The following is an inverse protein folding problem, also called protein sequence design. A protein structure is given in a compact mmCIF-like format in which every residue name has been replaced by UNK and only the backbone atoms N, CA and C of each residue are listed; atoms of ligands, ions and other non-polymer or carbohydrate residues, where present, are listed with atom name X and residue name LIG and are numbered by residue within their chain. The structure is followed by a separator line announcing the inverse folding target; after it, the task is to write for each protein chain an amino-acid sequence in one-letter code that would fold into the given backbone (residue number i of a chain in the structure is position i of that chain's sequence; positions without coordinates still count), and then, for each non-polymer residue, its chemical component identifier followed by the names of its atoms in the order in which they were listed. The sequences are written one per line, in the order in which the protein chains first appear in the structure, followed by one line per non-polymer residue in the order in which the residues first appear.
data_IF_832458396792
#
_entry.id   IF_832458396792
#
_cell.length_a   1.000
_cell.length_b   1.000
_cell.length_c   1.000
_cell.angle_alpha   90.00
_cell.angle_beta   90.00
_cell.angle_gamma   90.00
#
_symmetry.space_group_name_H-M   'P 1'
#
loop_
_entity.id
_entity.type
_entity.pdbx_description
1 polymer ?
#
# COMPACT_ATOMS: atom_id res chain seq x y z
N UNK A 1 -19.82 19.15 -5.14
CA UNK A 1 -20.61 20.31 -5.12
C UNK A 1 -19.35 21.43 -5.22
N UNK A 2 -19.49 22.53 -5.40
CA UNK A 2 -18.97 23.81 -5.68
C UNK A 2 -18.30 23.94 -4.26
N UNK A 3 -19.32 24.06 -3.37
CA UNK A 3 -19.42 24.71 -2.10
C UNK A 3 -18.44 23.69 -1.30
N UNK A 4 -18.49 22.08 -1.67
CA UNK A 4 -17.20 21.16 -0.61
C UNK A 4 -15.96 21.35 -1.46
N UNK A 5 -15.42 22.35 -2.49
CA UNK A 5 -14.23 22.50 -2.73
C UNK A 5 -13.96 23.55 -1.93
N UNK A 6 -14.67 24.63 -1.95
CA UNK A 6 -14.83 25.76 -1.84
C UNK A 6 -14.35 25.86 -0.35
N UNK A 7 -14.87 24.88 0.75
CA UNK A 7 -14.74 24.28 2.17
C UNK A 7 -13.46 23.87 1.86
N UNK A 8 -13.11 22.96 1.23
CA UNK A 8 -11.73 21.80 1.46
C UNK A 8 -10.73 23.35 1.17
N UNK A 9 -10.74 24.00 0.55
CA UNK A 9 -9.55 24.93 0.02
C UNK A 9 -9.73 26.13 1.31
N UNK A 10 -10.98 26.37 2.19
CA UNK A 10 -10.45 27.07 3.43
C UNK A 10 -9.81 26.38 4.60
N UNK A 11 -10.19 24.96 4.83
CA UNK A 11 -10.01 24.36 5.53
C UNK A 11 -7.97 24.22 5.09
N UNK A 12 -7.89 23.73 3.74
CA UNK A 12 -6.24 23.37 3.13
C UNK A 12 -5.57 24.91 3.88
N UNK A 13 -6.27 26.34 3.30
CA UNK A 13 -5.24 27.17 3.60
C UNK A 13 -5.40 27.66 5.27
N UNK A 14 -6.18 27.42 6.08
CA UNK A 14 -6.25 27.08 7.48
C UNK A 14 -5.20 26.71 8.52
N UNK A 15 -4.70 25.10 7.29
CA UNK A 15 -3.85 24.45 8.03
C UNK A 15 -2.32 25.08 7.72
N UNK A 16 -2.53 25.23 5.97
CA UNK A 16 -1.15 25.49 5.17
C UNK A 16 -1.54 26.94 5.11
N UNK A 17 -1.30 28.10 5.77
CA UNK A 17 -1.67 29.44 5.11
C UNK A 17 -0.10 30.03 3.94
N UNK A 18 0.58 29.12 3.91
CA UNK A 18 2.12 29.98 3.16
C UNK A 18 2.04 28.78 1.22
N UNK A 19 1.09 27.82 1.54
CA UNK A 19 1.00 27.15 0.04
C UNK A 19 -0.35 27.78 -0.71
N UNK A 20 0.09 27.12 -1.72
CA UNK A 20 -1.00 27.79 -3.37
C UNK A 20 -1.85 26.52 -3.04
N UNK A 21 -3.16 26.56 -2.97
CA UNK A 21 -4.29 25.76 -3.33
C UNK A 21 -5.12 26.29 -3.96
N UNK A 22 -5.15 25.38 -5.05
CA UNK A 22 -6.51 25.59 -6.30
C UNK A 22 -7.21 24.14 -6.12
N UNK A 23 -8.88 24.53 -6.36
CA UNK A 23 -9.68 23.28 -6.22
C UNK A 23 -10.13 23.41 -7.73
N UNK A 24 -9.69 22.41 -8.80
CA UNK A 24 -10.35 21.99 -10.02
C UNK A 24 -11.46 21.45 -10.16
N UNK A 25 -12.46 20.98 -11.34
CA UNK A 25 -13.35 20.54 -11.20
C UNK A 25 -12.84 19.05 -12.98
N UNK A 26 -11.95 19.77 -13.47
CA UNK A 26 -11.80 18.83 -14.44
C UNK A 26 -9.90 19.49 -14.21
N UNK A 27 -9.38 18.18 -14.86
CA UNK A 27 -7.77 17.88 -15.33
C UNK A 27 -7.80 18.43 -16.67
N UNK A 28 -6.98 19.09 -17.50
CA UNK A 28 -6.79 18.99 -18.60
C UNK A 28 -5.64 19.47 -18.85
N UNK A 29 -4.86 19.10 -18.42
CA UNK A 29 -3.08 19.71 -18.52
C UNK A 29 -2.19 18.91 -18.05
N UNK A 30 -0.92 18.08 -18.43
CA UNK A 30 -0.02 17.79 -18.57
C UNK A 30 1.13 18.18 -17.33
N UNK A 31 0.99 17.87 -16.07
CA UNK A 31 1.63 17.70 -14.87
C UNK A 31 3.07 17.08 -14.64
N UNK A 32 3.98 16.64 -15.27
CA UNK A 32 4.79 15.80 -15.20
C UNK A 32 5.68 15.92 -14.13
N UNK A 33 5.77 16.46 -13.07
CA UNK A 33 6.66 16.99 -12.04
C UNK A 33 5.44 17.13 -11.19
N UNK A 34 4.74 16.25 -10.72
CA UNK A 34 3.39 16.57 -9.52
C UNK A 34 3.35 14.60 -8.94
N UNK A 35 2.70 14.74 -7.96
CA UNK A 35 2.39 13.58 -7.49
C UNK A 35 0.85 13.49 -7.33
N UNK A 36 0.20 12.99 -7.84
CA UNK A 36 -1.18 12.18 -8.27
C UNK A 36 -1.86 11.84 -6.74
N UNK A 37 -2.73 11.99 -6.13
CA UNK A 37 -2.99 11.06 -4.75
C UNK A 37 -4.19 11.07 -5.02
N UNK A 38 -5.12 9.43 -4.69
CA UNK A 38 -6.62 9.04 -4.54
C UNK A 38 -6.93 8.91 -3.51
N UNK A 39 -7.30 9.26 -2.79
CA UNK A 39 -7.93 8.58 -1.22
C UNK A 39 -9.19 8.61 -0.78
N UNK A 40 -9.68 6.94 -1.32
CA UNK A 40 -10.74 6.36 -1.12
C UNK A 40 -11.65 7.12 -2.63
N UNK A 41 -10.93 7.15 -3.20
CA UNK A 41 -11.61 7.87 -4.89
C UNK A 41 -11.72 7.03 -5.96
N UNK A 42 -11.04 6.55 -5.78
CA UNK A 42 -11.01 5.41 -7.22
C UNK A 42 -12.30 4.46 -6.77
N UNK A 43 -12.45 4.09 -5.74
CA UNK A 43 -14.06 3.31 -5.37
C UNK A 43 -14.66 3.99 -6.33
N UNK A 44 -14.97 5.56 -6.14
CA UNK A 44 -16.40 5.80 -6.11
C UNK A 44 -16.36 6.47 -7.95
N UNK A 45 -15.06 6.76 -8.38
CA UNK A 45 -15.10 7.39 -9.94
C UNK A 45 -14.74 5.74 -10.73
N UNK A 46 -14.69 4.92 -10.12
CA UNK A 46 -14.04 3.70 -11.70
C UNK A 46 -12.83 4.44 -11.77
N UNK A 47 -12.02 2.64 -12.52
CA UNK A 47 -10.85 2.32 -12.27
C UNK A 47 -10.74 2.93 -14.12
N UNK A 48 -11.30 2.69 -15.33
CA UNK A 48 -11.57 3.74 -16.32
C UNK A 48 -11.23 5.26 -16.59
N UNK A 49 -11.52 5.97 -15.65
CA UNK A 49 -11.98 7.28 -14.92
C UNK A 49 -10.43 7.47 -14.62
N UNK A 50 -10.35 6.70 -13.63
CA UNK A 50 -8.88 6.88 -12.77
C UNK A 50 -7.82 6.74 -13.60
N UNK A 51 -7.76 5.95 -14.45
CA UNK A 51 -6.60 5.52 -15.62
C UNK A 51 -6.63 6.53 -16.46
N UNK A 52 -7.57 7.24 -16.98
CA UNK A 52 -7.87 8.49 -18.07
C UNK A 52 -7.07 9.46 -17.40
N UNK A 53 -7.52 9.75 -16.15
CA UNK A 53 -6.78 11.13 -15.59
C UNK A 53 -5.26 10.65 -14.96
N UNK A 54 -4.84 9.95 -14.84
CA UNK A 54 -3.38 9.16 -15.11
C UNK A 54 -2.91 9.38 -16.17
N UNK A 55 -3.06 8.93 -17.17
CA UNK A 55 -2.92 9.21 -18.49
C UNK A 55 -2.67 10.51 -18.83
N UNK A 56 -3.75 11.24 -18.86
CA UNK A 56 -4.20 12.76 -19.11
C UNK A 56 -2.89 13.60 -18.22
N UNK A 57 -2.51 13.39 -17.13
CA UNK A 57 -1.42 14.34 -15.95
C UNK A 57 -0.15 14.04 -15.92
N UNK A 58 -0.12 12.73 -16.67
CA UNK A 58 1.40 12.29 -16.25
C UNK A 58 2.21 12.19 -15.66
N UNK A 59 1.93 11.89 -14.18
CA UNK A 59 2.29 12.34 -13.17
C UNK A 59 3.76 11.64 -13.11
N UNK A 60 4.49 12.56 -11.89
CA UNK A 60 5.91 11.69 -11.91
C UNK A 60 5.51 10.56 -10.81
N UNK A 61 4.78 10.53 -9.90
CA UNK A 61 4.10 9.47 -8.69
C UNK A 61 2.87 9.71 -8.59
N UNK A 62 2.26 8.39 -8.24
CA UNK A 62 0.94 8.26 -8.53
C UNK A 62 1.11 7.62 -7.15
N UNK A 63 -0.15 7.67 -5.86
CA UNK A 63 -0.32 7.22 -4.50
C UNK A 63 -1.87 7.41 -4.31
N UNK A 64 -2.46 5.95 -4.13
CA UNK A 64 -3.09 5.73 -3.95
C UNK A 64 -3.56 4.98 -2.24
N UNK A 65 -4.41 5.14 -1.70
CA UNK A 65 -5.26 4.85 -0.26
C UNK A 65 -6.44 4.35 -0.48
N UNK A 66 -7.42 3.12 -0.78
CA UNK A 66 -8.68 2.65 -1.28
C UNK A 66 -8.93 1.82 -0.28
N UNK A 67 -10.14 1.32 -0.01
CA UNK A 67 -10.71 -0.06 1.05
C UNK A 67 -10.19 -0.90 0.55
N UNK A 68 -9.55 -1.86 1.69
CA UNK A 68 -8.76 -3.46 1.66
C UNK A 68 -9.69 -4.67 0.97
N UNK A 69 -11.20 -4.42 0.50
CA UNK A 69 -12.02 -5.23 0.37
C UNK A 69 -11.60 -6.02 -0.91
N UNK A 70 -12.09 -7.40 -0.55
CA UNK A 70 -12.03 -7.93 -1.90
C UNK A 70 -11.97 -7.59 -3.34
N UNK A 71 -13.24 -7.08 -3.56
CA UNK A 71 -14.10 -6.92 -4.79
C UNK A 71 -13.54 -5.57 -5.17
N UNK A 72 -12.85 -4.32 -4.15
CA UNK A 72 -11.90 -3.48 -5.22
C UNK A 72 -10.59 -3.74 -5.30
N UNK A 73 -10.21 -4.60 -4.38
CA UNK A 73 -9.13 -4.95 -4.95
C UNK A 73 -8.44 -5.69 -6.55
N UNK A 74 -10.07 -6.45 -7.10
CA UNK A 74 -9.55 -6.83 -8.42
C UNK A 74 -9.77 -5.78 -9.49
N UNK A 75 -10.35 -4.59 -9.38
CA UNK A 75 -10.47 -3.50 -9.93
C UNK A 75 -8.89 -3.11 -9.53
N UNK A 76 -8.21 -2.65 -8.70
CA UNK A 76 -7.05 -1.70 -8.60
C UNK A 76 -5.79 -2.73 -8.93
N UNK A 77 -5.99 -4.33 -9.16
CA UNK A 77 -5.25 -5.32 -9.63
C UNK A 77 -5.09 -4.61 -11.64
N UNK A 78 -6.55 -4.87 -12.14
CA UNK A 78 -6.67 -4.49 -13.14
C UNK A 78 -6.11 -2.92 -13.71
N UNK A 79 -6.19 -1.56 -13.01
CA UNK A 79 -5.58 -1.00 -12.45
C UNK A 79 -3.83 -0.35 -12.77
N UNK A 80 -3.50 -1.51 -11.59
CA UNK A 80 -2.04 -1.61 -11.73
C UNK A 80 -1.63 -2.32 -12.80
N UNK A 81 -1.91 -3.40 -13.54
CA UNK A 81 -1.50 -4.04 -14.63
C UNK A 81 -1.51 -3.05 -15.95
N UNK A 82 -2.32 -2.22 -16.50
CA UNK A 82 -2.39 -1.07 -17.05
C UNK A 82 -1.32 -0.06 -16.71
N UNK A 83 -1.28 0.09 -15.41
CA UNK A 83 -0.13 1.22 -15.09
C UNK A 83 1.31 0.42 -15.18
N UNK A 84 1.78 -0.65 -15.22
CA UNK A 84 3.23 -1.18 -15.07
C UNK A 84 4.23 -0.93 -16.53
N UNK A 85 3.30 -0.85 -17.67
CA UNK A 85 3.83 -0.85 -18.63
C UNK A 85 4.60 0.66 -19.01
N UNK A 86 3.88 1.75 -17.89
CA UNK A 86 4.20 3.31 -17.82
C UNK A 86 5.29 3.62 -16.45
N UNK A 87 4.73 2.95 -15.29
CA UNK A 87 5.03 3.35 -14.10
C UNK A 87 5.82 2.27 -13.45
N UNK A 88 6.64 2.11 -12.54
CA UNK A 88 7.23 1.51 -11.40
C UNK A 88 6.33 1.54 -10.14
N UNK A 89 6.02 0.09 -10.01
CA UNK A 89 5.37 -0.47 -8.31
C UNK A 89 6.39 -0.01 -7.41
N UNK A 90 6.32 0.76 -6.63
CA UNK A 90 7.20 1.35 -5.43
C UNK A 90 6.84 0.66 -4.33
N UNK A 91 5.50 0.31 -3.94
CA UNK A 91 4.87 -0.23 -2.75
C UNK A 91 3.65 -0.07 -3.11
N UNK A 92 2.51 -1.83 -2.69
CA UNK A 92 3.55 -3.01 -1.79
C UNK A 92 4.43 -3.92 -2.44
N UNK A 93 4.44 -4.17 -3.67
CA UNK A 93 4.48 -4.45 -4.34
C UNK A 93 6.22 -4.81 -4.87
N UNK A 94 6.86 -6.41 -4.57
CA UNK A 94 8.19 -6.35 -4.63
C UNK A 94 8.71 -5.98 -6.29
N UNK A 95 7.62 -5.79 -7.07
CA UNK A 95 7.91 -6.02 -8.60
C UNK A 95 7.10 -5.66 -9.45
N UNK A 96 7.37 -5.11 -10.82
CA UNK A 96 6.64 -4.65 -11.84
C UNK A 96 5.78 -6.50 -12.42
N UNK A 97 6.58 -7.33 -11.88
CA UNK A 97 5.85 -8.61 -12.56
C UNK A 97 4.28 -8.93 -12.55
N UNK A 98 3.49 -9.35 -12.86
CA UNK A 98 1.85 -9.99 -13.13
C UNK A 98 2.01 -10.59 -11.64
N UNK A 99 0.41 -9.99 -11.05
CA UNK A 99 -0.06 -10.58 -9.71
C UNK A 99 -1.16 -11.33 -9.82
N UNK A 100 -0.87 -12.53 -9.77
CA UNK A 100 -1.79 -13.83 -9.58
C UNK A 100 -2.99 -13.81 -8.47
N UNK A 101 -2.64 -12.77 -7.24
CA UNK A 101 -3.43 -12.88 -6.31
C UNK A 101 -4.65 -12.00 -6.47
N UNK A 102 -5.84 -13.11 -5.70
CA UNK A 102 -7.41 -12.46 -5.76
C UNK A 102 -7.40 -11.44 -4.98
N UNK A 103 -6.80 -11.56 -3.53
CA UNK A 103 -6.83 -10.57 -2.88
C UNK A 103 -5.38 -9.98 -1.98
N UNK A 104 -5.01 -9.21 -2.03
CA UNK A 104 -4.03 -8.25 -1.41
C UNK A 104 -4.55 -6.89 -0.50
N UNK A 105 -4.15 -6.76 0.61
CA UNK A 105 -4.39 -5.98 1.37
C UNK A 105 -3.49 -5.74 2.24
N UNK A 106 -3.49 -4.43 2.62
CA UNK A 106 -2.16 -3.83 4.36
C UNK A 106 -3.13 -3.95 5.46
N UNK A 107 -2.46 -4.06 6.21
CA UNK A 107 -3.55 -3.43 7.64
C UNK A 107 -2.92 -2.94 8.54
N UNK A 108 -3.84 -1.36 8.61
CA UNK A 108 -3.30 -0.03 9.57
C UNK A 108 -3.83 -0.21 11.19
N UNK A 109 -3.02 -1.00 11.86
CA UNK A 109 -3.10 -0.47 13.48
C UNK A 109 -2.98 0.58 13.93
N UNK A 110 -4.20 1.23 14.71
CA UNK A 110 -4.31 2.17 14.76
C UNK A 110 -4.36 2.66 16.40
N UNK A 111 -4.49 3.37 16.83
CA UNK A 111 -4.79 3.85 18.19
C UNK A 111 -5.61 5.25 18.05
N UNK A 112 -6.50 4.89 17.97
CA UNK A 112 -7.32 6.43 18.06
C UNK A 112 -7.30 7.51 19.45
N UNK A 113 -7.97 9.16 19.20
CA UNK A 113 -7.99 9.55 20.15
C UNK A 113 -9.04 8.85 21.51
N UNK A 114 -8.93 9.59 22.39
CA UNK A 114 -9.98 8.66 23.44
C UNK A 114 -11.51 9.06 23.17
N UNK A 115 -11.81 10.59 22.31
CA UNK A 115 -13.20 10.87 21.72
C UNK A 115 -13.50 10.09 20.63
N UNK A 116 -12.66 9.24 19.82
CA UNK A 116 -13.29 8.71 19.04
C UNK A 116 -13.35 7.35 19.39
N UNK A 117 -12.25 6.98 19.84
CA UNK A 117 -12.67 5.47 20.70
C UNK A 117 -14.19 5.23 21.11
N UNK A 118 -14.41 6.60 22.24
CA UNK A 118 -15.74 6.57 22.65
C UNK A 118 -17.16 6.70 22.23
N UNK A 119 -16.61 7.45 20.68
CA UNK A 119 -17.81 7.43 19.42
C UNK A 119 -17.82 5.96 18.86
N UNK A 120 -16.38 5.14 18.52
CA UNK A 120 -16.68 3.87 18.04
C UNK A 120 -17.43 2.79 19.02
N UNK A 121 -16.85 2.67 20.45
CA UNK A 121 -17.44 1.63 20.98
C UNK A 121 -19.48 2.11 21.40
N UNK A 122 -19.31 3.13 20.80
CA UNK A 122 -21.53 3.96 21.00
C UNK A 122 -21.71 3.51 19.77
N UNK A 123 -21.41 3.57 18.72
CA UNK A 123 -21.93 3.01 17.50
C UNK A 123 -21.50 0.95 17.34
N UNK A 124 -21.18 0.88 18.05
CA UNK A 124 -20.34 -1.39 17.70
C UNK A 124 -19.51 -1.18 16.33
N UNK A 125 -18.79 0.20 16.01
CA UNK A 125 -17.35 0.11 15.81
C UNK A 125 -16.43 -0.46 16.12
N UNK A 126 -15.61 -1.12 15.86
CA UNK A 126 -13.97 -1.54 15.90
C UNK A 126 -13.09 -0.85 15.18
N UNK A 127 -12.36 0.37 14.78
CA UNK A 127 -11.83 0.90 13.92
C UNK A 127 -10.07 0.65 14.44
N UNK A 128 -9.67 0.42 14.66
CA UNK A 128 -8.42 0.21 15.42
C UNK A 128 -7.54 -0.82 14.27
N UNK A 129 -8.46 -1.56 13.57
CA UNK A 129 -7.93 -2.59 12.79
C UNK A 129 -8.52 -1.91 10.85
N UNK A 130 -7.67 -1.38 10.45
CA UNK A 130 -8.24 -0.84 9.56
C UNK A 130 -7.95 -1.63 7.84
N UNK A 131 -8.36 -2.21 7.08
CA UNK A 131 -7.86 -2.66 6.07
C UNK A 131 -7.79 -1.87 5.10
N UNK A 132 -6.86 -1.78 3.85
CA UNK A 132 -6.56 -0.99 3.43
C UNK A 132 -5.89 -1.69 1.83
N UNK A 133 -6.09 -0.86 0.74
CA UNK A 133 -5.21 -1.45 -0.35
C UNK A 133 -4.38 -0.01 -0.93
N UNK A 134 -3.11 -0.27 -0.67
CA UNK A 134 -2.33 0.98 -0.92
C UNK A 134 -0.86 0.58 -1.69
N UNK A 135 -0.67 1.57 -2.90
CA UNK A 135 -0.26 1.51 -3.64
C UNK A 135 0.88 2.61 -3.94
N UNK A 136 2.35 3.10 -4.21
CA UNK A 136 2.71 4.09 -4.53
C UNK A 136 3.68 3.46 -6.02
N UNK A 137 3.97 4.50 -7.28
CA UNK A 137 3.59 4.45 -8.39
C UNK A 137 4.63 5.51 -8.60
N UNK A 138 5.94 5.15 -9.65
CA UNK A 138 6.72 6.05 -10.01
C UNK A 138 7.07 6.07 -11.39
N UNK A 139 6.92 6.98 -12.03
CA UNK A 139 6.93 6.94 -13.41
C UNK A 139 8.19 6.53 -14.22
N UNK A 140 8.33 5.36 -14.85
CA UNK A 140 9.55 5.17 -15.43
C UNK A 140 10.50 6.03 -15.68
N UNK A 141 11.76 5.91 -15.20
CA UNK A 141 12.98 6.54 -15.80
C UNK A 141 14.24 5.51 -16.67
N UNK A 142 15.50 6.00 -17.14
CA UNK A 142 16.05 5.12 -17.67
C UNK A 142 17.08 4.89 -16.83
N UNK A 143 17.01 5.62 -15.37
CA UNK A 143 17.83 5.38 -14.74
C UNK A 143 18.26 3.95 -13.26
N UNK A 144 17.17 3.87 -13.01
CA UNK A 144 16.85 3.12 -11.95
C UNK A 144 16.83 1.66 -12.01
N UNK A 145 16.90 0.62 -11.87
CA UNK A 145 16.47 -0.61 -11.46
C UNK A 145 15.36 -0.74 -10.28
N UNK A 146 14.12 -0.81 -10.38
CA UNK A 146 13.86 -1.77 -8.70
C UNK A 146 14.65 -2.78 -8.22
N UNK A 147 14.93 -2.79 -6.95
CA UNK A 147 14.99 -4.05 -6.37
C UNK A 147 14.08 -4.51 -5.61
N UNK A 148 14.00 -5.87 -5.98
CA UNK A 148 12.93 -7.58 -6.20
C UNK A 148 13.05 -7.90 -5.36
N UNK A 149 12.98 -6.88 -3.86
CA UNK A 149 13.43 -7.25 -3.07
C UNK A 149 11.92 -7.66 -1.87
N UNK A 150 12.00 -8.64 -1.32
CA UNK A 150 10.85 -9.05 -0.92
C UNK A 150 10.18 -8.27 0.15
N UNK A 151 8.52 -7.72 0.29
CA UNK A 151 8.24 -6.75 1.10
C UNK A 151 7.44 -7.51 2.28
N UNK A 152 7.22 -6.63 3.22
CA UNK A 152 6.15 -6.76 4.39
C UNK A 152 4.78 -6.40 3.49
N UNK A 153 4.00 -7.25 3.86
CA UNK A 153 2.28 -6.68 3.51
C UNK A 153 1.91 -6.83 4.84
N UNK A 154 1.63 -7.31 5.39
CA UNK A 154 1.42 -7.15 6.95
C UNK A 154 1.97 -8.34 7.66
N UNK A 155 1.51 -7.63 9.28
CA UNK A 155 1.89 -9.09 10.31
C UNK A 155 0.72 -9.72 10.38
N UNK A 156 1.00 -11.12 10.87
CA UNK A 156 -0.31 -11.89 10.84
C UNK A 156 -0.30 -11.94 12.46
N UNK A 157 1.46 -12.77 13.02
CA UNK A 157 0.91 -12.62 14.61
C UNK A 157 2.52 -13.49 15.06
N UNK A 158 2.89 -13.28 16.41
CA UNK A 158 3.53 -13.67 16.87
C UNK A 158 2.97 -15.06 17.79
N UNK A 159 4.05 -16.27 17.57
CA UNK A 159 4.63 -17.04 18.86
C UNK A 159 5.16 -17.26 19.33
N UNK A 160 5.17 -18.13 20.50
CA UNK A 160 6.30 -18.50 21.09
C UNK A 160 7.59 -19.02 20.72
N UNK A 161 7.68 -19.14 19.62
CA UNK A 161 8.38 -20.21 19.14
C UNK A 161 9.27 -18.94 17.89
N UNK A 162 7.87 -17.92 16.78
CA UNK A 162 8.33 -17.34 15.51
C UNK A 162 7.64 -16.21 15.74
N UNK A 163 8.12 -15.29 14.22
CA UNK A 163 7.14 -14.26 13.85
C UNK A 163 6.29 -14.73 12.94
N UNK A 164 5.20 -14.35 12.13
CA UNK A 164 4.63 -14.91 11.38
C UNK A 164 4.57 -13.53 10.31
N UNK A 165 4.83 -13.09 8.72
CA UNK A 165 4.22 -11.96 8.25
C UNK A 165 3.83 -12.60 6.88
N UNK A 166 2.82 -11.79 6.46
CA UNK A 166 2.42 -11.85 4.85
C UNK A 166 3.53 -11.11 3.95
N UNK A 167 3.80 -11.49 2.88
CA UNK A 167 4.89 -10.96 2.19
C UNK A 167 4.91 -10.98 0.88
N UNK A 168 4.97 -9.92 -0.28
CA UNK A 168 5.02 -10.40 -1.34
C UNK A 168 6.58 -10.91 -1.81
N UNK A 169 6.95 -11.50 -2.56
CA UNK A 169 8.41 -11.37 -3.26
C UNK A 169 8.04 -12.38 -4.82
N UNK A 170 8.79 -11.88 -5.40
CA UNK A 170 8.90 -12.64 -6.97
C UNK A 170 9.58 -14.03 -6.81
N UNK A 171 8.64 -14.66 -8.04
CA UNK A 171 8.87 -16.38 -7.83
C UNK A 171 8.43 -16.55 -9.06
N UNK A 172 9.11 -17.42 -9.84
CA UNK A 172 9.08 -17.91 -11.31
C UNK A 172 8.71 -16.51 -12.47
N UNK A 173 8.82 -15.17 -12.01
CA UNK A 173 8.39 -13.97 -13.12
C UNK A 173 7.48 -13.06 -12.47
N UNK A 174 6.94 -13.67 -11.57
CA UNK A 174 5.20 -13.48 -10.85
C UNK A 174 6.01 -12.88 -9.10
N UNK A 175 4.45 -12.02 -9.17
CA UNK A 175 4.44 -11.89 -7.72
C UNK A 175 4.03 -12.58 -6.83
N UNK A 176 3.67 -12.84 -5.93
CA UNK A 176 3.46 -13.84 -5.07
C UNK A 176 3.40 -13.60 -3.57
N UNK A 177 2.13 -13.65 -3.06
CA UNK A 177 1.86 -13.35 -1.75
C UNK A 177 2.03 -14.69 -1.18
N UNK A 178 2.71 -14.81 0.62
CA UNK A 178 2.67 -16.00 1.24
C UNK A 178 3.12 -15.47 2.50
N UNK A 179 2.20 -16.60 3.26
CA UNK A 179 2.85 -16.20 5.03
C UNK A 179 4.21 -17.00 5.21
N UNK A 180 5.19 -16.26 5.75
CA UNK A 180 6.51 -16.26 6.10
C UNK A 180 6.68 -16.70 7.87
N UNK A 181 7.52 -17.93 7.91
CA UNK A 181 7.52 -17.79 9.09
C UNK A 181 9.00 -18.44 9.42
N UNK A 182 9.20 -16.86 10.34
CA UNK A 182 10.59 -16.20 10.61
C UNK A 182 10.93 -17.17 12.27
N UNK A 183 11.95 -18.14 12.52
CA UNK A 183 12.07 -18.31 13.63
C UNK A 183 13.21 -17.73 14.50
N UNK A 184 12.34 -17.63 16.29
CA UNK A 184 13.09 -16.50 17.37
C UNK A 184 14.61 -17.32 17.41
N UNK A 185 14.74 -18.47 17.41
CA UNK A 185 15.82 -19.44 17.65
C UNK A 185 17.35 -18.51 16.66
N UNK A 186 16.35 -18.38 15.32
CA UNK A 186 17.95 -17.78 14.85
C UNK A 186 17.69 -16.07 14.68
N UNK A 187 17.09 -15.40 15.78
CA UNK A 187 17.14 -13.64 15.38
C UNK A 187 18.33 -13.32 16.72
N UNK A 188 19.00 -12.63 16.75
CA UNK A 188 19.55 -11.73 17.31
C UNK A 188 18.44 -10.99 18.45
N UNK A 189 18.78 -10.55 19.37
CA UNK A 189 17.62 -9.79 20.46
C UNK A 189 17.48 -8.21 19.62
N UNK A 190 18.32 -7.92 18.71
CA UNK A 190 18.25 -6.65 17.78
C UNK A 190 17.10 -6.80 16.82
N UNK A 191 17.16 -7.93 16.30
CA UNK A 191 16.69 -8.45 14.66
C UNK A 191 14.91 -9.10 15.61
N UNK A 192 14.71 -9.88 16.48
CA UNK A 192 13.67 -9.62 17.21
C UNK A 192 12.72 -8.60 17.46
N UNK A 193 13.78 -7.94 18.05
CA UNK A 193 13.13 -5.93 18.46
C UNK A 193 12.99 -5.53 17.07
N UNK A 194 13.10 -5.81 15.88
CA UNK A 194 13.16 -5.13 14.61
C UNK A 194 11.84 -5.65 14.43
N UNK A 195 11.71 -7.06 13.99
CA UNK A 195 10.60 -8.18 13.98
C UNK A 195 9.43 -7.15 14.41
N UNK A 196 9.32 -7.22 15.89
CA UNK A 196 8.16 -6.65 16.82
C UNK A 196 7.38 -5.96 16.89
N UNK A 197 8.19 -4.50 15.87
CA UNK A 197 8.39 -3.33 15.31
C UNK A 197 8.17 -3.18 14.28
N UNK A 198 8.61 -4.11 13.20
CA UNK A 198 8.03 -4.27 12.28
C UNK A 198 6.86 -3.74 10.67
N UNK A 199 6.84 -2.50 10.00
CA UNK A 199 6.12 -1.90 9.60
C UNK A 199 5.69 -2.63 8.00
N UNK A 200 4.52 -2.47 8.00
CA UNK A 200 4.12 -2.75 6.25
C UNK A 200 5.27 -2.03 5.63
N UNK A 201 5.41 -2.41 4.34
CA UNK A 201 6.21 -1.67 3.21
C UNK A 201 7.99 -2.41 3.46
N UNK A 202 8.29 -2.40 4.45
CA UNK A 202 9.11 -2.68 4.83
C UNK A 202 10.20 -3.87 4.05
N UNK A 203 11.53 -3.69 3.29
CA UNK A 203 12.09 -4.66 2.31
C UNK A 203 12.73 -5.81 3.41
N UNK A 204 12.60 -7.19 3.11
CA UNK A 204 13.52 -8.09 3.43
C UNK A 204 13.95 -9.10 3.04
N UNK A 205 14.68 -9.42 3.45
CA UNK A 205 15.69 -10.56 2.48
C UNK A 205 15.88 -12.15 3.20
N UNK A 206 15.48 -13.08 3.02
CA UNK A 206 15.49 -14.42 3.46
C UNK A 206 15.88 -15.57 2.27
N UNK A 207 16.18 -16.86 2.68
CA UNK A 207 16.63 -17.62 2.08
C UNK A 207 14.89 -18.95 2.58
N UNK A 208 14.36 -19.58 1.40
CA UNK A 208 13.44 -20.17 1.96
C UNK A 208 14.11 -21.74 2.37
N UNK A 209 13.77 -22.18 4.18
CA UNK A 209 14.58 -23.35 4.63
C UNK A 209 13.64 -24.80 3.54
N UNK A 210 12.39 -24.33 4.05
CA UNK A 210 11.60 -25.44 4.06
C UNK A 210 9.61 -24.81 3.89
N UNK A 211 8.77 -25.41 3.20
CA UNK A 211 7.67 -24.98 2.89
C UNK A 211 6.99 -25.90 4.37
N UNK A 212 6.28 -25.35 4.95
CA UNK A 212 5.55 -26.12 6.13
C UNK A 212 3.59 -25.59 5.76
N UNK A 213 3.29 -26.91 5.49
CA UNK A 213 1.54 -26.50 4.99
C UNK A 213 1.47 -25.61 4.20
N UNK A 214 0.88 -24.54 4.40
CA UNK A 214 1.11 -23.38 3.09
C UNK A 214 1.68 -22.14 3.92
N UNK A 215 2.98 -22.15 4.76
CA UNK A 215 4.23 -21.39 5.12
C UNK A 215 5.04 -21.55 4.26
N UNK A 216 5.80 -20.80 4.72
CA UNK A 216 7.47 -20.54 3.84
C UNK A 216 7.92 -20.74 5.21
N UNK A 217 8.76 -21.13 5.88
CA UNK A 217 9.84 -21.32 6.80
C UNK A 217 10.93 -20.78 6.26
N UNK A 218 11.60 -19.12 6.70
CA UNK A 218 12.65 -18.93 6.43
C UNK A 218 13.76 -18.57 7.37
N UNK A 219 15.14 -18.17 6.70
CA UNK A 219 16.42 -17.88 7.55
C UNK A 219 16.45 -16.42 6.41
N UNK A 220 16.51 -15.11 7.48
CA UNK A 220 17.30 -14.23 7.25
C UNK A 220 18.08 -14.27 6.39
N UNK A 221 18.95 -13.28 5.98
CA UNK A 221 20.27 -12.72 5.25
C UNK A 221 20.83 -11.50 6.13
#
# INVERSE_FOLDING_TARGET
SQLMLDQAQKIMKGFFPKDKFESFRKFSEKKSNSILFFGHSINEMGIEKALDMIMTIDPEYILWIEPGTSELFIDLLKLRESLVEHYEVLYPCSSNAHCPNHWCHQVLRTTHDPSIERLCQLVGLDRKILPMTGHIYRRKSKQVALSNSPTVIRYIQETKFSFEYEVCFVEKDENKNAIIEIQKKHLTKEEEKFFKNSNVGEKISFDIEKIVGTKYRVRLK
#
